data_IF_090507433631
#
_entry.id   IF_090507433631
#
_cell.length_a   1.000
_cell.length_b   1.000
_cell.length_c   1.000
_cell.angle_alpha   90.00
_cell.angle_beta   90.00
_cell.angle_gamma   90.00
#
_symmetry.space_group_name_H-M   'P 1'
#
loop_
_entity.id
_entity.type
_entity.pdbx_description
1 polymer ?
#
# COMPACT_ATOMS: atom_id res chain seq x y z
N UNK A 1 -0.05 21.20 -8.25
CA UNK A 1 -0.36 22.29 -9.64
C UNK A 1 0.74 22.77 -10.76
N UNK A 2 1.61 22.49 -10.48
CA UNK A 2 3.09 22.68 -11.09
C UNK A 2 3.33 21.45 -12.07
N UNK A 3 3.28 20.49 -11.79
CA UNK A 3 3.27 18.97 -12.71
C UNK A 3 1.74 19.06 -13.72
N UNK A 4 0.80 19.19 -12.73
CA UNK A 4 -0.48 19.02 -13.72
C UNK A 4 -0.59 19.94 -14.85
N UNK A 5 -0.09 21.32 -14.65
CA UNK A 5 -0.76 22.13 -15.34
C UNK A 5 0.54 22.23 -16.59
N UNK A 6 1.33 21.26 -16.39
CA UNK A 6 2.97 20.91 -17.39
C UNK A 6 2.07 20.24 -18.50
N UNK A 7 2.25 21.44 -20.06
CA UNK A 7 1.67 20.12 -20.93
C UNK A 7 3.08 19.15 -21.61
N UNK A 8 4.42 19.43 -21.17
CA UNK A 8 4.82 18.39 -21.86
C UNK A 8 4.69 17.14 -20.84
N UNK A 9 5.06 17.33 -19.45
CA UNK A 9 3.98 16.12 -18.75
C UNK A 9 3.32 15.08 -18.91
N UNK A 10 2.12 16.14 -19.04
CA UNK A 10 0.57 15.52 -19.60
C UNK A 10 0.98 14.48 -21.10
N UNK A 11 1.59 15.60 -22.11
CA UNK A 11 2.23 14.72 -23.06
C UNK A 11 2.82 13.49 -23.01
N UNK A 12 3.89 13.15 -22.26
CA UNK A 12 4.67 12.37 -22.01
C UNK A 12 4.06 11.00 -20.94
N UNK A 13 2.78 11.68 -20.23
CA UNK A 13 1.77 10.54 -19.94
C UNK A 13 0.97 10.12 -20.59
N UNK A 14 0.43 10.62 -21.40
CA UNK A 14 -0.38 10.07 -22.68
C UNK A 14 0.17 9.27 -23.74
N UNK A 15 1.62 9.41 -24.12
CA UNK A 15 2.48 8.63 -24.87
C UNK A 15 2.60 7.68 -24.40
N UNK A 16 3.11 7.81 -22.98
CA UNK A 16 3.61 6.28 -22.25
C UNK A 16 2.41 5.60 -22.13
N UNK A 17 1.46 6.31 -21.53
CA UNK A 17 0.10 4.96 -21.85
C UNK A 17 -0.24 4.42 -23.23
N UNK A 18 -0.20 5.40 -24.19
CA UNK A 18 -0.58 5.28 -25.18
C UNK A 18 0.50 4.10 -26.01
N UNK A 19 1.61 3.83 -25.44
CA UNK A 19 2.33 3.40 -25.99
C UNK A 19 2.02 1.24 -25.37
N UNK A 20 1.29 1.26 -24.37
CA UNK A 20 1.05 -0.23 -23.82
C UNK A 20 0.77 -0.61 -24.53
N UNK A 21 1.05 -2.13 -24.68
CA UNK A 21 0.84 -3.11 -25.96
C UNK A 21 -0.01 -3.72 -25.30
N UNK A 22 -1.67 -3.64 -26.12
CA UNK A 22 -3.17 -4.27 -25.84
C UNK A 22 -3.04 -5.27 -26.44
N UNK A 23 -3.42 -6.45 -25.83
CA UNK A 23 -3.17 -7.74 -26.54
C UNK A 23 -3.62 -8.82 -25.62
N UNK A 24 -3.70 -10.15 -26.58
CA UNK A 24 -3.99 -11.39 -25.29
C UNK A 24 -3.20 -11.33 -24.32
N UNK A 25 -3.54 -11.89 -23.37
CA UNK A 25 -2.90 -12.75 -22.08
C UNK A 25 -1.42 -13.74 -22.63
N UNK A 26 -2.03 -14.39 -23.49
CA UNK A 26 -1.16 -15.48 -24.22
C UNK A 26 0.03 -14.81 -25.10
N UNK A 27 0.39 -13.72 -25.28
CA UNK A 27 1.03 -12.44 -25.44
C UNK A 27 2.31 -12.26 -24.82
N UNK A 28 3.20 -12.88 -24.32
CA UNK A 28 4.52 -12.41 -23.67
C UNK A 28 4.62 -10.83 -23.18
N UNK A 29 4.46 -10.00 -23.99
CA UNK A 29 4.57 -8.74 -24.03
C UNK A 29 3.44 -7.86 -24.36
N UNK A 30 2.60 -8.50 -23.80
CA UNK A 30 0.63 -7.85 -23.76
C UNK A 30 0.92 -7.27 -21.89
N UNK A 31 0.85 -5.75 -22.01
CA UNK A 31 0.91 -5.24 -20.65
C UNK A 31 -0.64 -4.67 -20.27
N UNK A 32 -1.67 -4.40 -21.16
CA UNK A 32 -3.24 -4.53 -21.22
C UNK A 32 -3.42 -5.63 -21.38
N UNK A 33 -4.31 -6.21 -20.67
CA UNK A 33 -4.98 -7.66 -21.28
C UNK A 33 -6.12 -7.99 -20.76
N UNK A 34 -7.39 -8.43 -21.69
CA UNK A 34 -8.37 -8.57 -21.35
C UNK A 34 -9.17 -8.99 -20.05
N UNK A 35 -10.06 -7.87 -19.79
CA UNK A 35 -10.88 -8.28 -17.97
C UNK A 35 -11.47 -9.79 -18.04
N UNK A 36 -11.78 -9.58 -17.06
CA UNK A 36 -12.25 -11.08 -16.77
C UNK A 36 -13.37 -11.21 -17.03
N UNK A 37 -14.05 -9.90 -17.25
CA UNK A 37 -15.62 -9.63 -18.52
C UNK A 37 -15.89 -8.79 -18.78
N UNK A 38 -16.75 -8.77 -19.92
CA UNK A 38 -17.27 -7.28 -20.62
C UNK A 38 -17.53 -6.33 -19.42
N UNK A 39 -17.08 -5.12 -19.60
CA UNK A 39 -17.33 -3.97 -18.66
C UNK A 39 -18.77 -3.84 -18.71
N UNK A 40 -19.15 -3.72 -17.06
CA UNK A 40 -20.51 -3.24 -16.56
C UNK A 40 -20.39 -2.56 -15.78
N UNK A 41 -21.78 -2.08 -15.04
CA UNK A 41 -22.10 -0.63 -14.04
C UNK A 41 -20.40 0.20 -13.82
N UNK A 42 -20.10 0.15 -12.64
CA UNK A 42 -18.79 1.15 -12.24
C UNK A 42 -18.29 1.44 -13.40
N UNK A 43 -17.23 0.08 -13.86
CA UNK A 43 -16.25 0.23 -14.84
C UNK A 43 -16.68 0.63 -16.08
N UNK A 44 -18.04 0.17 -16.68
CA UNK A 44 -18.12 0.40 -18.26
C UNK A 44 -18.74 2.60 -17.76
N UNK A 45 -19.09 2.49 -16.78
CA UNK A 45 -19.13 3.61 -16.41
C UNK A 45 -18.04 4.77 -16.69
N UNK A 46 -16.97 4.53 -15.80
CA UNK A 46 -15.56 4.79 -15.74
C UNK A 46 -15.11 5.04 -17.04
N UNK A 47 -14.90 4.10 -18.02
CA UNK A 47 -14.50 4.06 -19.50
C UNK A 47 -15.33 4.89 -20.30
N UNK A 48 -16.25 5.25 -20.45
CA UNK A 48 -17.24 5.62 -21.27
C UNK A 48 -17.78 7.15 -21.22
N UNK A 49 -18.11 7.67 -19.91
CA UNK A 49 -18.73 8.71 -19.14
C UNK A 49 -17.27 10.11 -18.60
N UNK A 50 -17.56 10.62 -18.71
CA UNK A 50 -17.18 11.88 -18.33
C UNK A 50 -18.31 12.33 -17.64
N UNK A 51 -17.38 12.73 -15.78
CA UNK A 51 -18.41 14.23 -15.31
C UNK A 51 -17.78 15.44 -15.57
N UNK A 52 -18.99 16.57 -15.31
CA UNK A 52 -18.97 17.71 -15.16
C UNK A 52 -17.71 18.17 -14.89
N UNK A 53 -16.72 19.05 -16.33
CA UNK A 53 -15.13 19.26 -15.84
C UNK A 53 -14.46 18.81 -15.89
N UNK A 54 -14.11 17.03 -16.14
CA UNK A 54 -14.00 16.22 -16.48
C UNK A 54 -13.53 16.37 -18.30
N UNK A 55 -12.45 15.79 -18.98
CA UNK A 55 -11.88 15.42 -20.00
C UNK A 55 -10.94 14.35 -20.08
N UNK A 56 -11.11 13.51 -21.32
CA UNK A 56 -10.11 12.64 -21.46
C UNK A 56 -8.45 13.57 -22.43
N UNK A 57 -7.57 13.01 -21.68
CA UNK A 57 -6.29 13.21 -22.37
C UNK A 57 -6.28 11.78 -22.55
N UNK A 58 -6.36 10.53 -22.87
CA UNK A 58 -6.30 9.63 -23.78
C UNK A 58 -7.89 8.90 -23.67
N UNK A 59 -8.56 8.86 -24.11
CA UNK A 59 -9.84 7.70 -24.47
C UNK A 59 -9.82 6.77 -24.50
N UNK A 60 -10.08 5.85 -23.40
CA UNK A 60 -10.14 4.34 -23.44
C UNK A 60 -10.99 3.93 -25.04
N UNK A 61 -10.74 2.93 -25.60
CA UNK A 61 -11.53 2.25 -26.52
C UNK A 61 -11.46 0.80 -26.59
N UNK A 62 -12.63 0.12 -26.67
CA UNK A 62 -13.03 -1.53 -27.02
C UNK A 62 -12.31 -2.27 -28.24
N UNK A 63 -11.93 -3.18 -27.85
CA UNK A 63 -11.39 -3.67 -29.48
C UNK A 63 -12.44 -4.07 -29.84
N UNK A 64 -12.79 -4.64 -31.50
CA UNK A 64 -13.25 -4.68 -31.71
C UNK A 64 -13.66 -6.48 -32.26
N UNK A 65 -12.55 -7.33 -31.99
CA UNK A 65 -12.73 -8.32 -31.79
C UNK A 65 -12.84 -9.15 -30.45
N UNK A 66 -12.76 -7.97 -29.20
CA UNK A 66 -12.65 -8.44 -27.81
C UNK A 66 -13.37 -7.56 -26.81
N UNK A 67 -15.35 -7.94 -26.59
CA UNK A 67 -15.14 -6.63 -25.58
C UNK A 67 -14.90 -7.02 -24.27
N UNK A 68 -13.87 -7.90 -23.59
CA UNK A 68 -13.25 -8.03 -22.61
C UNK A 68 -11.59 -6.93 -22.77
N UNK A 69 -11.29 -6.72 -23.87
CA UNK A 69 -10.33 -5.96 -24.27
C UNK A 69 -10.87 -4.46 -24.57
N UNK A 70 -9.73 -3.40 -23.47
CA UNK A 70 -10.19 -2.45 -23.61
C UNK A 70 -8.51 -1.50 -24.02
N UNK A 71 -8.19 -0.64 -24.36
CA UNK A 71 -6.84 0.52 -24.51
C UNK A 71 -6.72 0.85 -23.38
N UNK A 72 -6.04 1.81 -22.72
CA UNK A 72 -6.07 2.52 -21.31
C UNK A 72 -6.70 3.93 -21.40
N UNK A 73 -7.54 4.05 -20.98
CA UNK A 73 -7.63 5.65 -20.60
C UNK A 73 -7.00 6.44 -19.74
N UNK A 74 -7.48 8.04 -19.61
CA UNK A 74 -6.59 9.27 -18.56
C UNK A 74 -7.94 10.27 -18.65
N UNK A 75 -8.18 10.16 -17.17
CA UNK A 75 -9.22 11.23 -17.13
C UNK A 75 -8.16 12.95 -16.84
N UNK A 76 -8.63 13.88 -17.19
CA UNK A 76 -8.05 14.56 -16.34
C UNK A 76 -9.36 15.74 -15.60
N UNK A 77 -9.25 16.65 -14.82
CA UNK A 77 -10.46 17.33 -14.20
C UNK A 77 -11.28 16.69 -12.93
N UNK A 78 -10.62 15.31 -12.78
CA UNK A 78 -11.19 14.73 -11.62
C UNK A 78 -11.15 15.46 -10.19
N UNK A 79 -12.38 15.39 -9.67
CA UNK A 79 -12.30 16.41 -8.34
C UNK A 79 -12.19 15.56 -6.94
N UNK A 80 -11.75 16.56 -6.30
CA UNK A 80 -11.88 15.32 -4.73
C UNK A 80 -13.42 15.28 -3.89
N UNK A 81 -13.52 14.04 -3.82
CA UNK A 81 -14.85 13.44 -3.31
C UNK A 81 -16.00 13.31 -4.67
N UNK A 82 -15.38 13.28 -5.92
CA UNK A 82 -16.21 12.92 -6.90
C UNK A 82 -16.31 11.28 -7.42
N UNK A 83 -17.58 11.11 -8.04
CA UNK A 83 -17.94 9.52 -7.84
C UNK A 83 -16.17 8.60 -8.05
N UNK A 84 -15.53 9.58 -9.30
CA UNK A 84 -14.89 8.65 -9.93
C UNK A 84 -13.54 8.32 -8.74
N UNK A 85 -13.03 9.42 -7.67
CA UNK A 85 -12.49 9.53 -6.87
C UNK A 85 -12.46 8.43 -5.73
N UNK A 86 -13.87 8.76 -5.20
CA UNK A 86 -14.40 7.73 -4.62
C UNK A 86 -14.64 5.78 -5.24
N UNK A 87 -14.56 5.80 -6.61
CA UNK A 87 -15.10 4.87 -6.87
C UNK A 87 -14.24 3.65 -7.50
N UNK A 88 -13.78 2.75 -6.90
CA UNK A 88 -12.76 1.41 -7.67
C UNK A 88 -13.50 0.97 -8.67
N UNK A 89 -12.96 0.81 -10.00
CA UNK A 89 -13.20 0.56 -10.98
C UNK A 89 -12.90 -0.95 -11.59
N UNK A 90 -11.47 -1.25 -11.06
CA UNK A 90 -11.39 -2.43 -11.40
C UNK A 90 -10.97 -2.59 -13.26
N UNK A 91 -9.92 -1.29 -14.12
CA UNK A 91 -10.24 -1.55 -15.37
C UNK A 91 -8.61 -0.67 -15.68
N UNK A 92 -8.45 -0.69 -17.21
CA UNK A 92 -7.93 0.15 -17.51
C UNK A 92 -7.71 1.66 -18.00
N UNK A 93 -8.22 2.31 -16.70
CA UNK A 93 -8.85 3.67 -16.50
C UNK A 93 -8.04 4.48 -15.17
N UNK A 94 -7.34 5.48 -15.87
CA UNK A 94 -6.47 6.59 -14.23
C UNK A 94 -7.04 7.81 -14.51
N UNK A 95 -7.20 8.22 -13.88
CA UNK A 95 -8.40 10.08 -12.84
C UNK A 95 -6.74 10.33 -12.31
N UNK A 96 -7.14 11.54 -13.12
CA UNK A 96 -5.67 12.65 -12.28
C UNK A 96 -6.59 13.38 -11.51
N UNK A 97 -6.32 13.87 -10.65
CA UNK A 97 -6.74 15.19 -9.50
C UNK A 97 -5.78 15.97 -9.40
N UNK A 98 -5.68 17.38 -9.79
CA UNK A 98 -5.37 18.20 -9.26
C UNK A 98 -4.93 18.96 -7.72
N UNK A 99 -3.81 18.76 -7.12
CA UNK A 99 -3.68 19.40 -5.69
C UNK A 99 -2.53 20.19 -6.07
N UNK A 100 -2.75 21.26 -5.73
CA UNK A 100 -2.21 22.73 -5.46
C UNK A 100 -1.14 22.60 -4.15
N UNK A 101 -0.62 21.69 -3.74
CA UNK A 101 1.16 21.22 -2.70
C UNK A 101 0.51 20.02 -2.28
N UNK A 102 1.61 19.20 -1.48
CA UNK A 102 1.72 18.09 -1.08
C UNK A 102 0.78 17.60 0.10
N UNK A 103 0.86 18.33 0.65
CA UNK A 103 -0.51 18.30 1.83
C UNK A 103 -2.00 18.01 1.21
N UNK A 104 -2.18 18.76 0.10
CA UNK A 104 -3.60 18.74 -0.22
C UNK A 104 -3.44 17.55 -1.26
N UNK A 105 -2.42 17.30 -1.75
CA UNK A 105 -2.44 15.31 -2.43
C UNK A 105 -2.32 14.55 -1.31
N UNK A 106 -1.58 13.96 -0.18
CA UNK A 106 -2.00 13.46 0.89
C UNK A 106 -3.52 13.20 1.49
N UNK A 107 -4.18 14.93 1.73
CA UNK A 107 -5.26 14.73 1.96
C UNK A 107 -6.30 14.21 1.04
N UNK A 108 -5.88 14.23 -0.17
CA UNK A 108 -6.82 13.78 -1.40
C UNK A 108 -6.57 12.59 -1.58
N UNK A 109 -5.48 11.77 -1.48
CA UNK A 109 -4.93 10.45 -1.57
C UNK A 109 -5.93 9.34 -0.38
N UNK A 110 -5.92 10.01 1.09
CA UNK A 110 -6.36 9.73 2.38
C UNK A 110 -7.93 10.03 2.44
N UNK A 111 -9.02 10.76 1.41
CA UNK A 111 -10.14 10.76 1.76
C UNK A 111 -10.91 9.73 0.37
N UNK A 112 -10.30 8.44 0.88
CA UNK A 112 -10.94 7.39 0.18
C UNK A 112 -11.15 6.03 1.33
N UNK A 113 -12.52 5.16 1.46
CA UNK A 113 -12.76 4.26 2.24
C UNK A 113 -11.51 2.71 1.71
N UNK A 114 -10.86 3.23 0.95
CA UNK A 114 -9.49 2.21 0.56
C UNK A 114 -8.00 2.61 0.65
N UNK A 115 -7.57 1.80 1.36
CA UNK A 115 -5.71 1.78 1.26
C UNK A 115 -4.71 0.70 1.00
N UNK A 116 -5.03 0.63 -0.04
CA UNK A 116 -4.08 -0.70 -0.37
C UNK A 116 -2.46 -0.61 -0.60
N UNK A 117 -2.55 0.20 -1.32
CA UNK A 117 -0.87 0.89 -2.09
C UNK A 117 -1.09 2.26 -2.21
N UNK A 118 0.08 2.56 -1.93
CA UNK A 118 0.05 3.92 -2.12
C UNK A 118 1.52 4.48 -2.68
N UNK A 119 1.73 5.77 -3.61
CA UNK A 119 3.10 5.58 -3.83
C UNK A 119 3.79 7.33 -3.81
N UNK A 120 4.55 7.76 -3.45
CA UNK A 120 5.15 9.17 -3.84
C UNK A 120 6.39 9.01 -4.90
N UNK A 121 6.48 10.06 -5.82
CA UNK A 121 8.00 10.24 -6.85
C UNK A 121 8.01 11.70 -6.34
N UNK A 122 9.13 11.71 -5.15
CA UNK A 122 10.01 12.88 -4.94
C UNK A 122 11.32 12.55 -4.91
N UNK A 123 11.98 13.49 -5.18
CA UNK A 123 13.77 13.61 -4.89
C UNK A 123 14.31 14.13 -3.32
N UNK A 124 12.64 15.08 -3.02
CA UNK A 124 13.12 16.26 -1.54
C UNK A 124 12.87 15.59 -0.37
N UNK A 125 13.66 14.81 0.55
CA UNK A 125 14.06 14.04 1.32
C UNK A 125 13.00 14.20 2.60
N UNK A 126 12.45 15.55 2.56
CA UNK A 126 10.78 16.20 3.33
C UNK A 126 9.79 15.92 2.72
N UNK A 127 10.01 16.22 1.49
CA UNK A 127 8.58 15.70 1.24
C UNK A 127 8.51 13.96 1.27
N UNK A 128 8.97 13.50 1.22
CA UNK A 128 9.44 11.54 1.88
C UNK A 128 8.88 11.69 3.08
N UNK A 129 9.68 12.26 4.01
CA UNK A 129 9.52 12.41 5.46
C UNK A 129 7.73 12.41 5.75
N UNK A 130 7.54 13.91 4.97
CA UNK A 130 6.05 14.09 5.13
C UNK A 130 5.21 12.98 4.76
N UNK A 131 5.33 13.05 3.49
CA UNK A 131 4.23 11.38 3.31
C UNK A 131 4.28 10.52 4.02
N UNK A 132 5.31 10.07 4.70
CA UNK A 132 5.21 8.71 5.09
C UNK A 132 4.76 8.65 6.66
N UNK A 133 4.66 10.01 6.97
CA UNK A 133 4.24 10.18 8.37
C UNK A 133 2.43 10.22 8.40
N UNK A 134 2.02 10.86 7.23
CA UNK A 134 0.53 11.06 6.72
C UNK A 134 -0.53 10.06 6.09
N UNK A 135 0.46 9.17 5.19
CA UNK A 135 -0.20 8.48 4.17
C UNK A 135 -0.86 7.22 4.81
N UNK A 136 -2.28 7.16 4.26
CA UNK A 136 -2.96 6.12 4.98
C UNK A 136 -3.18 4.96 4.07
N UNK A 137 -2.13 4.01 4.14
CA UNK A 137 -1.88 3.22 2.93
C UNK A 137 -0.95 1.93 3.34
N UNK A 138 -1.83 0.73 3.52
CA UNK A 138 -0.77 -0.60 4.32
C UNK A 138 0.46 -0.96 3.05
N UNK A 139 0.37 -0.38 2.08
CA UNK A 139 2.21 -0.58 1.44
C UNK A 139 2.10 0.57 0.85
N UNK A 140 3.52 1.58 1.57
CA UNK A 140 3.77 2.96 0.90
C UNK A 140 5.02 2.29 0.01
N UNK A 141 4.79 2.90 -1.34
CA UNK A 141 6.21 3.03 -2.01
C UNK A 141 6.49 4.54 -2.68
N UNK A 142 8.01 4.71 -2.74
CA UNK A 142 8.80 5.46 -2.85
C UNK A 142 9.33 5.66 -4.28
N UNK A 143 9.63 6.38 -5.72
CA UNK A 143 10.30 6.74 -6.74
C UNK A 143 9.87 5.13 -7.30
N UNK A 144 9.20 4.11 -7.02
CA UNK A 144 8.59 3.19 -7.81
C UNK A 144 7.13 2.66 -8.62
N UNK A 145 7.20 1.65 -9.15
CA UNK A 145 5.72 1.62 -9.08
C UNK A 145 4.71 0.53 -7.81
N UNK A 146 3.80 1.31 -7.67
CA UNK A 146 2.75 0.94 -6.88
C UNK A 146 2.23 -0.75 -6.64
N UNK A 147 2.92 -1.72 -7.68
CA UNK A 147 2.46 -2.90 -7.70
C UNK A 147 3.49 -3.80 -7.32
N UNK A 148 3.03 -5.37 -7.56
CA UNK A 148 4.27 -5.94 -7.52
C UNK A 148 4.56 -6.72 -5.90
N UNK A 149 4.03 -7.04 -5.10
CA UNK A 149 4.10 -7.86 -3.69
C UNK A 149 4.82 -9.11 -3.97
N UNK A 150 5.77 -9.52 -3.36
CA UNK A 150 6.39 -10.53 -3.21
C UNK A 150 6.46 -11.03 -1.85
N UNK A 151 5.88 -12.19 -1.43
CA UNK A 151 5.90 -13.08 -0.34
C UNK A 151 7.03 -12.74 0.50
N UNK A 152 7.50 -12.69 1.58
CA UNK A 152 8.80 -12.75 2.14
C UNK A 152 9.67 -11.72 2.00
N UNK A 153 9.72 -10.78 1.12
CA UNK A 153 10.43 -9.64 1.14
C UNK A 153 9.28 -8.39 0.59
N UNK A 154 8.41 -8.40 0.57
CA UNK A 154 7.29 -7.04 1.05
C UNK A 154 5.86 -7.89 1.24
N UNK A 155 5.66 -7.50 2.41
CA UNK A 155 4.45 -8.25 3.05
C UNK A 155 3.32 -7.60 2.55
N UNK A 156 2.06 -8.04 2.40
CA UNK A 156 1.48 -7.30 1.26
C UNK A 156 0.00 -7.08 2.00
N UNK A 157 -0.73 -6.05 2.34
CA UNK A 157 -1.96 -5.68 3.52
C UNK A 157 -2.27 -4.66 3.47
N UNK A 158 -3.37 -4.00 3.53
CA UNK A 158 -4.43 -2.79 2.95
C UNK A 158 -4.31 -1.85 4.32
N UNK A 159 -5.01 -0.83 4.35
CA UNK A 159 -5.56 0.32 5.08
C UNK A 159 -7.12 0.52 5.29
N UNK A 160 -7.67 0.77 6.35
CA UNK A 160 -9.07 0.85 6.03
C UNK A 160 -10.00 -0.10 5.71
N UNK A 161 -11.07 -0.01 4.43
CA UNK A 161 -11.65 -1.42 3.91
C UNK A 161 -10.49 -2.12 3.03
N UNK A 162 -9.48 -1.72 2.71
CA UNK A 162 -8.08 -2.86 2.45
C UNK A 162 -7.30 -3.63 3.30
N UNK A 163 -8.33 -3.97 4.24
CA UNK A 163 -7.72 -4.66 5.74
C UNK A 163 -8.62 -5.55 6.26
N UNK A 164 -8.30 -6.36 6.46
CA UNK A 164 -9.13 -7.59 7.41
C UNK A 164 -8.76 -7.89 8.67
N UNK A 165 -9.52 -8.25 9.70
CA UNK A 165 -8.78 -8.73 11.28
C UNK A 165 -8.11 -7.38 11.75
N UNK A 166 -6.70 -8.05 12.70
CA UNK A 166 -6.03 -7.19 13.04
C UNK A 166 -5.14 -6.64 12.60
N UNK A 167 -5.29 -6.74 11.05
CA UNK A 167 -4.25 -5.55 10.29
C UNK A 167 -2.98 -6.64 9.63
N UNK A 168 -2.48 -7.98 9.70
CA UNK A 168 -1.82 -8.79 9.67
C UNK A 168 -1.53 -8.51 8.21
N UNK A 169 -0.09 -8.18 7.65
CA UNK A 169 -0.16 -8.48 6.19
C UNK A 169 0.21 -9.74 5.73
N UNK A 170 -0.37 -10.21 4.27
CA UNK A 170 0.02 -11.81 3.97
C UNK A 170 1.74 -11.68 3.51
N UNK A 171 2.59 -12.89 4.30
CA UNK A 171 3.64 -12.91 3.92
C UNK A 171 4.48 -12.34 4.88
N UNK A 172 3.54 -11.28 6.25
CA UNK A 172 4.63 -10.79 7.23
C UNK A 172 4.65 -11.85 7.94
N UNK A 173 5.62 -11.40 8.87
CA UNK A 173 6.04 -12.36 10.68
C UNK A 173 4.72 -12.83 11.40
N UNK A 174 3.89 -11.67 11.38
CA UNK A 174 2.43 -11.70 12.20
C UNK A 174 1.40 -12.53 11.22
N UNK A 175 1.84 -12.95 10.33
CA UNK A 175 0.54 -13.49 9.25
C UNK A 175 -0.18 -14.49 9.99
N UNK A 176 0.74 -15.15 10.80
CA UNK A 176 -0.10 -16.50 11.12
C UNK A 176 -0.76 -16.39 12.90
N UNK A 177 -0.47 -15.00 13.30
CA UNK A 177 -1.22 -14.70 14.54
C UNK A 177 -2.51 -14.73 14.67
N UNK A 178 -3.04 -14.22 13.38
CA UNK A 178 -4.54 -14.27 13.40
C UNK A 178 -5.12 -15.51 12.93
N UNK A 179 -4.60 -16.16 12.47
CA UNK A 179 -5.28 -18.19 12.80
C UNK A 179 -5.54 -18.85 13.85
N UNK A 180 -5.21 -18.68 14.67
CA UNK A 180 -5.22 -18.82 15.82
C UNK A 180 -5.92 -18.31 17.45
N UNK A 181 -6.31 -18.70 17.99
CA UNK A 181 -6.53 -18.49 19.80
C UNK A 181 -5.23 -17.98 20.48
N UNK A 182 -5.36 -17.31 20.63
CA UNK A 182 -4.27 -16.94 21.99
C UNK A 182 -5.14 -17.10 23.52
N UNK A 183 -3.77 -17.42 23.89
CA UNK A 183 -4.17 -18.24 25.61
C UNK A 183 -2.92 -17.29 26.00
N UNK A 184 -3.13 -16.31 27.50
CA UNK A 184 -2.00 -15.94 28.11
C UNK A 184 -1.66 -17.23 28.71
N UNK A 185 0.17 -17.94 28.57
CA UNK A 185 0.20 -18.36 29.69
C UNK A 185 1.48 -17.71 31.15
N UNK A 186 1.12 -18.32 31.79
CA UNK A 186 1.91 -18.56 33.18
C UNK A 186 3.18 -17.87 32.79
N UNK A 187 3.63 -16.58 33.22
CA UNK A 187 5.81 -16.46 33.20
C UNK A 187 6.32 -17.97 33.97
N UNK A 188 6.97 -18.14 33.63
CA UNK A 188 7.82 -19.61 34.30
C UNK A 188 8.33 -18.31 36.67
N UNK A 189 7.87 -19.27 37.32
CA UNK A 189 8.38 -18.58 38.56
C UNK A 189 9.50 -18.77 38.71
N UNK A 190 10.61 -19.45 38.34
CA UNK A 190 11.71 -19.19 38.27
C UNK A 190 12.56 -18.09 37.53
N UNK A 191 13.11 -17.46 37.61
CA UNK A 191 14.38 -16.50 36.78
C UNK A 191 15.48 -17.44 36.52
N UNK A 192 15.60 -17.51 35.04
CA UNK A 192 17.35 -17.78 34.54
C UNK A 192 17.97 -16.88 34.23
N UNK A 193 18.66 -16.59 34.56
CA UNK A 193 19.95 -15.67 33.52
C UNK A 193 19.83 -15.86 32.15
N UNK A 194 19.97 -14.51 31.15
CA UNK A 194 20.09 -14.30 30.15
C UNK A 194 21.31 -14.62 29.60
N UNK A 195 21.43 -14.78 28.28
CA UNK A 195 22.95 -15.29 27.53
C UNK A 195 23.86 -13.80 27.91
N UNK A 196 24.95 -14.06 27.85
CA UNK A 196 25.60 -12.64 27.63
C UNK A 196 25.39 -11.38 27.16
N UNK A 197 25.11 -11.49 25.83
CA UNK A 197 24.93 -10.62 25.24
C UNK A 197 23.14 -10.02 25.28
N UNK A 198 22.24 -10.91 25.56
CA UNK A 198 21.37 -10.11 26.20
C UNK A 198 21.19 -9.41 27.77
N UNK A 199 21.99 -10.16 28.45
CA UNK A 199 22.85 -9.96 30.12
C UNK A 199 23.63 -7.99 29.86
N UNK A 200 23.96 -8.06 29.00
CA UNK A 200 24.77 -6.78 28.60
C UNK A 200 23.83 -5.72 28.35
N UNK A 201 22.72 -6.12 27.50
CA UNK A 201 21.49 -5.19 27.21
C UNK A 201 20.69 -4.76 27.97
N UNK A 202 20.51 -5.48 29.14
CA UNK A 202 19.76 -5.98 30.30
C UNK A 202 20.34 -4.97 31.34
N UNK A 203 21.54 -4.67 31.88
CA UNK A 203 22.22 -3.96 32.46
C UNK A 203 22.19 -2.78 32.11
N UNK A 204 22.47 -2.30 30.87
CA UNK A 204 22.48 -0.96 30.34
C UNK A 204 21.33 -0.51 30.35
N UNK A 205 19.95 -1.04 30.11
CA UNK A 205 18.78 -0.46 30.12
C UNK A 205 18.35 -0.21 31.59
N UNK A 206 18.91 -1.21 32.38
CA UNK A 206 19.07 -1.13 33.67
C UNK A 206 19.47 0.41 34.67
N UNK A 207 20.73 1.03 33.39
CA UNK A 207 21.16 1.53 34.12
C UNK A 207 21.00 3.19 33.71
N UNK A 208 20.07 3.15 32.46
CA UNK A 208 19.49 4.29 31.70
C UNK A 208 17.82 4.00 32.38
N UNK A 209 17.44 3.66 32.90
CA UNK A 209 16.04 3.71 33.50
C UNK A 209 16.34 2.29 35.07
N UNK A 210 17.03 3.57 36.17
CA UNK A 210 17.37 2.89 37.23
C UNK A 210 15.82 2.72 38.04
N UNK A 211 15.09 3.40 38.26
CA UNK A 211 12.91 3.22 38.89
C UNK A 211 12.88 1.91 37.85
N UNK A 212 13.06 1.32 37.16
CA UNK A 212 12.43 0.04 36.20
C UNK A 212 13.43 -0.73 36.48
N UNK A 213 14.43 -0.68 37.11
CA UNK A 213 15.98 -1.82 36.98
C UNK A 213 15.20 -3.28 37.47
N UNK A 214 14.42 -3.30 39.07
CA UNK A 214 14.02 -4.18 39.35
C UNK A 214 12.97 -4.77 38.33
N UNK A 215 12.06 -4.42 37.49
CA UNK A 215 10.99 -4.82 36.64
C UNK A 215 12.21 -5.25 35.63
N UNK A 216 12.94 -4.86 34.85
CA UNK A 216 13.95 -5.06 33.95
C UNK A 216 14.32 -6.51 34.13
N UNK A 217 15.15 -6.62 35.20
CA UNK A 217 15.63 -8.05 35.42
C UNK A 217 14.67 -8.94 35.47
N UNK A 218 13.84 -8.91 36.05
CA UNK A 218 12.78 -9.66 36.68
C UNK A 218 12.15 -10.17 35.19
N UNK A 219 11.82 -9.64 34.15
CA UNK A 219 11.23 -9.68 32.88
C UNK A 219 11.88 -10.47 31.91
N UNK A 220 13.24 -9.87 32.11
CA UNK A 220 14.52 -10.72 31.13
C UNK A 220 14.96 -12.34 31.48
N UNK A 221 14.74 -12.44 32.99
CA UNK A 221 14.83 -13.56 33.46
C UNK A 221 13.72 -14.99 33.30
N UNK A 222 12.77 -14.34 33.14
CA UNK A 222 11.20 -14.60 33.03
C UNK A 222 11.38 -15.30 31.64
N UNK A 223 11.79 -14.61 30.85
CA UNK A 223 11.24 -14.38 29.48
C UNK A 223 12.59 -15.65 29.17
N UNK A 224 14.13 -15.59 29.33
CA UNK A 224 15.05 -16.26 28.94
C UNK A 224 14.09 -17.55 29.41
N UNK A 225 13.98 -17.81 30.45
CA UNK A 225 13.57 -19.42 30.88
C UNK A 225 12.56 -19.91 30.28
N UNK A 226 11.51 -18.87 30.03
CA UNK A 226 10.28 -19.35 28.73
C UNK A 226 10.62 -20.05 27.41
N UNK A 227 11.87 -19.22 26.76
CA UNK A 227 12.02 -19.69 25.99
C UNK A 227 12.90 -20.96 25.27
N UNK A 228 13.88 -20.97 26.41
CA UNK A 228 14.42 -22.23 26.70
C UNK A 228 13.76 -23.23 26.83
N UNK A 229 12.78 -23.51 27.63
CA UNK A 229 11.19 -25.00 27.55
C UNK A 229 10.65 -24.56 26.76
N UNK A 230 10.12 -23.48 25.34
CA UNK A 230 9.58 -24.24 24.66
C UNK A 230 9.90 -24.17 23.35
N UNK A 231 11.58 -23.44 23.27
CA UNK A 231 11.95 -23.81 22.37
C UNK A 231 13.69 -24.42 22.22
N UNK A 232 13.82 -24.75 23.21
CA UNK A 232 14.92 -25.16 23.28
C UNK A 232 16.69 -24.36 23.00
N UNK A 233 16.04 -23.03 23.12
CA UNK A 233 17.19 -22.27 22.83
C UNK A 233 17.40 -21.21 23.94
#
# INVERSE_FOLDING_TARGET
ASVYDNPAFLRQLKDAAASLKVGSSWEVNSVVTPLIREPEGNLLRALTQLEPGEEWLLKPEPSEDNPCLWSPGIRLGVKPGSWFHQTECFGPVLGIIRAENLEEAIDIQNDSEFGLTGGLQSLDEREIALWKTKVQVGNAYINRVITGAIVRRQPFGGWNHSSMGPGAKAGGPNYLTMLGCWEEKALPQKLRTPGERISGLVEKLCSDLPDCAKRIRSAAGSQAKWWMEEFGV
#
